data_IF_419897283290
#
_entry.id   IF_419897283290
#
_cell.length_a   1.000
_cell.length_b   1.000
_cell.length_c   1.000
_cell.angle_alpha   90.00
_cell.angle_beta   90.00
_cell.angle_gamma   90.00
#
_symmetry.space_group_name_H-M   'P 1'
#
loop_
_entity.id
_entity.type
_entity.pdbx_description
1 polymer ?
#
# COMPACT_ATOMS: atom_id res chain seq x y z
N UNK A 1 49.44 -0.98 11.68
CA UNK A 1 49.46 -2.03 10.42
C UNK A 1 48.15 -2.52 10.70
N UNK A 2 47.12 -2.27 9.73
CA UNK A 2 45.94 -3.43 10.03
C UNK A 2 46.87 -4.67 9.11
N UNK A 3 46.58 -5.92 10.34
CA UNK A 3 46.90 -7.36 9.73
C UNK A 3 45.42 -7.65 8.23
N UNK A 4 45.55 -8.03 7.47
CA UNK A 4 44.87 -8.11 6.78
C UNK A 4 44.49 -10.10 6.91
N UNK A 5 43.74 -10.26 7.65
CA UNK A 5 43.62 -11.85 8.05
C UNK A 5 42.94 -12.48 6.72
N UNK A 6 44.07 -13.34 6.15
CA UNK A 6 43.54 -13.96 4.69
C UNK A 6 43.36 -15.77 5.29
N UNK A 7 41.36 -15.95 4.98
CA UNK A 7 41.84 -17.23 5.01
C UNK A 7 42.31 -18.21 4.39
N UNK A 8 41.93 -19.44 4.30
CA UNK A 8 42.67 -20.36 3.62
C UNK A 8 42.15 -20.93 2.39
N UNK A 9 41.92 -21.10 1.17
CA UNK A 9 41.68 -20.55 -0.22
C UNK A 9 40.47 -21.70 0.01
N UNK A 10 40.43 -23.23 0.80
CA UNK A 10 39.16 -23.73 0.97
C UNK A 10 38.02 -22.79 1.66
N UNK A 11 38.49 -22.24 2.41
CA UNK A 11 37.69 -21.47 3.10
C UNK A 11 36.83 -20.46 2.36
N UNK A 12 37.71 -19.54 1.26
CA UNK A 12 37.58 -18.18 0.24
C UNK A 12 36.23 -18.92 0.17
N UNK A 13 36.91 -20.30 -0.79
CA UNK A 13 35.53 -20.79 -1.76
C UNK A 13 34.42 -21.12 -1.45
N UNK A 14 34.49 -21.81 -0.01
CA UNK A 14 33.22 -21.96 0.68
C UNK A 14 32.06 -20.31 1.16
N UNK A 15 33.23 -19.79 1.31
CA UNK A 15 32.41 -17.90 1.55
C UNK A 15 32.10 -17.86 0.34
N UNK A 16 32.62 -17.89 -0.77
CA UNK A 16 31.97 -17.12 -2.12
C UNK A 16 30.90 -17.84 -2.06
N UNK A 17 30.38 -19.45 -2.38
CA UNK A 17 29.84 -20.08 -2.52
C UNK A 17 28.43 -20.00 -1.74
N UNK A 18 28.50 -19.84 -0.34
CA UNK A 18 27.59 -19.57 0.52
C UNK A 18 27.14 -17.92 0.26
N UNK A 19 27.59 -16.82 -0.06
CA UNK A 19 27.16 -15.68 -0.93
C UNK A 19 26.83 -15.53 -2.06
N UNK A 20 27.32 -16.62 -2.80
CA UNK A 20 26.65 -16.57 -4.23
C UNK A 20 25.35 -17.11 -4.43
N UNK A 21 25.34 -18.31 -3.23
CA UNK A 21 23.77 -19.05 -3.33
C UNK A 21 22.96 -18.19 -2.90
N UNK A 22 23.36 -17.30 -1.55
CA UNK A 22 22.40 -16.38 -1.17
C UNK A 22 21.72 -15.21 -2.28
N UNK A 23 23.19 -14.54 -2.99
CA UNK A 23 22.62 -13.82 -4.11
C UNK A 23 21.63 -14.25 -4.95
N UNK A 24 21.92 -15.73 -5.60
CA UNK A 24 20.93 -16.61 -6.72
C UNK A 24 19.13 -16.36 -5.74
N UNK A 25 19.52 -16.99 -4.35
CA UNK A 25 18.02 -16.50 -3.69
C UNK A 25 17.50 -15.63 -3.57
N UNK A 26 17.86 -14.27 -3.45
CA UNK A 26 17.44 -12.88 -3.26
C UNK A 26 17.13 -12.41 -5.00
N UNK A 27 18.02 -12.74 -5.69
CA UNK A 27 17.71 -12.75 -7.21
C UNK A 27 16.56 -13.31 -7.72
N UNK A 28 16.12 -14.54 -7.25
CA UNK A 28 14.91 -15.86 -7.34
C UNK A 28 13.72 -15.18 -7.07
N UNK A 29 13.70 -14.36 -5.52
CA UNK A 29 12.64 -13.46 -5.10
C UNK A 29 12.05 -12.39 -5.61
N UNK A 30 13.16 -11.70 -6.22
CA UNK A 30 12.86 -10.13 -7.10
C UNK A 30 12.32 -10.97 -7.94
N UNK A 31 12.64 -11.58 -8.86
CA UNK A 31 12.05 -12.07 -10.07
C UNK A 31 10.14 -12.53 -9.62
N UNK A 32 10.34 -13.33 -8.94
CA UNK A 32 9.00 -13.86 -8.00
C UNK A 32 8.11 -12.68 -8.03
N UNK A 33 8.77 -11.72 -7.20
CA UNK A 33 7.84 -10.56 -6.91
C UNK A 33 7.23 -9.64 -7.95
N UNK A 34 8.16 -9.36 -8.84
CA UNK A 34 7.53 -8.62 -10.04
C UNK A 34 6.91 -9.42 -11.17
N UNK A 35 6.62 -10.69 -11.18
CA UNK A 35 6.34 -11.89 -11.40
C UNK A 35 4.73 -11.44 -11.12
N UNK A 36 4.44 -11.51 -9.75
CA UNK A 36 3.60 -11.45 -8.74
C UNK A 36 2.82 -10.22 -9.04
N UNK A 37 3.56 -9.22 -8.91
CA UNK A 37 2.98 -7.59 -9.65
C UNK A 37 2.32 -7.62 -10.79
N UNK A 38 3.29 -7.84 -11.77
CA UNK A 38 2.77 -7.95 -13.06
C UNK A 38 1.30 -8.72 -13.28
N UNK A 39 1.41 -9.91 -12.45
CA UNK A 39 -0.27 -10.82 -12.39
C UNK A 39 -1.35 -9.53 -11.75
N UNK A 40 -0.84 -9.39 -10.48
CA UNK A 40 -1.64 -8.82 -10.27
C UNK A 40 -2.43 -7.45 -11.06
N UNK A 41 -1.54 -6.89 -11.44
CA UNK A 41 -1.61 -5.40 -12.45
C UNK A 41 -2.69 -5.57 -13.46
N UNK A 42 -2.23 -7.21 -14.26
CA UNK A 42 -3.05 -7.34 -15.31
C UNK A 42 -4.72 -7.51 -14.66
N UNK A 43 -4.86 -8.83 -13.72
CA UNK A 43 -5.76 -9.31 -12.97
C UNK A 43 -6.58 -7.91 -12.50
N UNK A 44 -6.38 -7.27 -11.91
CA UNK A 44 -6.81 -6.01 -11.74
C UNK A 44 -7.40 -4.89 -12.53
N UNK A 45 -6.88 -4.77 -13.56
CA UNK A 45 -7.40 -4.07 -15.19
C UNK A 45 -8.45 -4.82 -15.59
N UNK A 46 -8.50 -6.58 -15.51
CA UNK A 46 -8.97 -7.13 -16.44
C UNK A 46 -10.61 -7.16 -15.28
N UNK A 47 -10.43 -7.29 -14.28
CA UNK A 47 -11.48 -7.89 -13.19
C UNK A 47 -11.94 -6.09 -12.82
N UNK A 48 -11.43 -5.23 -12.73
CA UNK A 48 -12.07 -3.80 -12.23
C UNK A 48 -12.58 -2.91 -13.69
N UNK A 49 -11.95 -3.60 -14.48
CA UNK A 49 -12.85 -2.91 -16.01
C UNK A 49 -14.02 -3.70 -16.83
N UNK A 50 -14.46 -4.66 -16.25
CA UNK A 50 -15.52 -5.69 -16.71
C UNK A 50 -14.86 -6.52 -17.81
N UNK A 51 -13.64 -6.67 -17.82
CA UNK A 51 -13.27 -7.06 -19.61
C UNK A 51 -13.38 -8.49 -19.33
N UNK A 52 -13.28 -8.74 -18.20
CA UNK A 52 -13.15 -10.68 -17.50
C UNK A 52 -14.26 -10.39 -16.26
N UNK A 53 -14.80 -11.47 -16.27
CA UNK A 53 -16.01 -11.62 -15.14
C UNK A 53 -15.56 -13.15 -14.28
N UNK A 54 -15.71 -13.01 -13.27
CA UNK A 54 -15.58 -14.43 -12.43
C UNK A 54 -16.50 -15.40 -12.98
N UNK A 55 -16.07 -16.49 -13.30
CA UNK A 55 -17.11 -17.59 -13.26
C UNK A 55 -18.19 -17.93 -12.40
N UNK A 56 -19.80 -17.96 -13.15
CA UNK A 56 -20.58 -18.01 -12.22
C UNK A 56 -21.25 -16.62 -11.80
N UNK A 57 -20.67 -15.67 -12.40
CA UNK A 57 -21.28 -14.02 -12.25
C UNK A 57 -21.71 -13.67 -13.70
N UNK A 58 -22.91 -13.21 -13.47
CA UNK A 58 -23.09 -13.25 -15.10
C UNK A 58 -24.75 -11.71 -14.99
N UNK A 59 -24.91 -11.24 -13.36
CA UNK A 59 -25.91 -10.22 -13.35
C UNK A 59 -24.94 -8.94 -14.15
N UNK A 60 -26.18 -7.62 -14.44
CA UNK A 60 -25.47 -6.54 -14.83
C UNK A 60 -24.86 -5.68 -14.03
N UNK A 61 -23.96 -5.21 -14.19
CA UNK A 61 -23.13 -3.88 -13.43
C UNK A 61 -24.26 -2.59 -13.36
N UNK A 62 -23.98 -1.98 -12.58
CA UNK A 62 -24.85 -0.91 -12.33
C UNK A 62 -23.64 0.23 -11.95
N UNK A 63 -23.95 1.38 -12.75
CA UNK A 63 -23.12 2.58 -12.67
C UNK A 63 -24.21 3.55 -11.92
N UNK A 64 -23.12 3.55 -10.85
CA UNK A 64 -23.31 4.87 -9.81
C UNK A 64 -22.23 5.69 -9.33
N UNK A 65 -22.42 6.63 -8.84
CA UNK A 65 -21.35 7.57 -8.69
C UNK A 65 -21.01 7.71 -7.13
N UNK A 66 -19.80 8.41 -7.03
CA UNK A 66 -19.22 7.63 -5.62
C UNK A 66 -20.16 8.92 -4.58
N UNK A 67 -20.70 9.75 -4.47
CA UNK A 67 -21.45 10.54 -4.12
C UNK A 67 -22.81 9.96 -3.31
N UNK A 68 -23.07 8.92 -4.48
CA UNK A 68 -24.31 8.63 -4.53
C UNK A 68 -24.36 7.37 -3.43
N UNK A 69 -22.98 6.59 -2.86
CA UNK A 69 -22.61 5.83 -2.00
C UNK A 69 -22.03 5.84 -1.05
N UNK A 70 -21.13 7.42 -0.94
CA UNK A 70 -20.81 7.67 0.04
C UNK A 70 -20.80 8.84 0.50
N UNK A 71 -20.68 9.27 1.80
CA UNK A 71 -20.57 10.65 2.38
C UNK A 71 -19.22 10.93 2.29
N UNK A 72 -19.06 12.19 1.41
CA UNK A 72 -17.61 12.92 1.36
C UNK A 72 -17.66 13.96 2.87
N UNK A 73 -16.34 13.70 3.55
CA UNK A 73 -15.86 14.98 4.58
C UNK A 73 -14.06 15.13 4.33
N UNK A 74 -13.67 16.37 4.82
CA UNK A 74 -12.41 16.71 5.07
C UNK A 74 -12.18 16.43 6.27
N UNK A 75 -10.50 16.64 6.06
CA UNK A 75 -9.97 16.91 7.86
C UNK A 75 -9.88 18.25 8.12
N UNK A 76 -9.38 18.37 9.53
CA UNK A 76 -8.72 19.92 9.85
C UNK A 76 -7.56 19.94 10.20
N UNK A 77 -7.23 21.10 10.36
CA UNK A 77 -5.48 21.77 10.25
C UNK A 77 -5.02 20.84 11.93
N UNK A 78 -4.70 20.11 11.71
CA UNK A 78 -3.80 19.25 13.45
C UNK A 78 -2.77 19.27 13.29
N UNK A 79 -1.89 20.28 12.43
CA UNK A 79 -0.24 20.49 12.41
C UNK A 79 0.50 20.45 13.79
N UNK A 80 -0.17 21.68 14.33
CA UNK A 80 0.29 22.98 15.82
C UNK A 80 -0.50 21.72 16.70
N UNK A 81 -0.85 20.36 16.71
CA UNK A 81 -1.59 20.09 17.99
C UNK A 81 -0.31 18.20 17.96
N UNK A 82 0.26 18.06 16.98
CA UNK A 82 1.29 17.17 17.05
C UNK A 82 2.11 17.07 18.01
N UNK A 83 1.73 15.91 18.70
CA UNK A 83 2.44 15.37 20.17
C UNK A 83 3.41 14.53 19.72
N UNK A 84 4.44 13.79 20.53
CA UNK A 84 5.42 12.39 20.00
C UNK A 84 4.43 11.01 20.59
N UNK A 85 4.43 11.52 22.01
CA UNK A 85 3.64 9.98 22.76
C UNK A 85 2.05 10.55 22.46
N UNK A 86 1.06 10.52 21.32
CA UNK A 86 -0.23 10.81 21.64
C UNK A 86 -0.90 9.36 21.42
N UNK A 87 -2.39 9.19 21.51
CA UNK A 87 -2.91 8.20 21.75
C UNK A 87 -3.49 7.75 20.60
N UNK A 88 -3.64 8.98 19.89
CA UNK A 88 -4.35 9.29 18.35
C UNK A 88 -3.30 9.00 17.08
N UNK A 89 -3.32 8.35 15.92
CA UNK A 89 -2.99 8.65 14.97
C UNK A 89 -2.98 9.55 13.94
N UNK A 90 -2.93 10.41 13.60
CA UNK A 90 -2.97 11.07 12.70
C UNK A 90 -2.82 11.05 11.26
N UNK A 91 -4.41 11.14 10.22
CA UNK A 91 -3.90 10.77 8.89
C UNK A 91 -3.60 12.13 8.54
N UNK A 92 -2.55 12.02 7.73
CA UNK A 92 -1.79 12.72 6.86
C UNK A 92 -1.42 12.60 5.32
N UNK A 93 -0.66 13.10 4.48
CA UNK A 93 -0.38 13.10 3.06
C UNK A 93 0.76 11.47 3.22
N UNK A 94 1.71 12.11 4.20
CA UNK A 94 2.75 10.70 4.57
C UNK A 94 2.16 9.61 4.51
N UNK A 95 0.97 9.36 5.83
CA UNK A 95 0.45 8.36 6.15
C UNK A 95 0.04 7.64 5.56
N UNK A 96 -0.20 7.48 3.65
CA UNK A 96 -0.02 6.04 3.05
C UNK A 96 0.80 5.87 2.12
N UNK A 97 1.03 4.65 2.22
CA UNK A 97 2.23 4.70 1.18
C UNK A 97 2.11 4.71 -0.71
N UNK A 98 3.07 4.42 -1.89
CA UNK A 98 1.85 4.23 -3.19
C UNK A 98 1.31 2.71 -2.89
N UNK A 99 1.15 1.93 -2.84
CA UNK A 99 0.52 1.25 -2.88
C UNK A 99 -0.83 1.07 -2.04
N UNK A 100 -0.69 1.76 -1.57
CA UNK A 100 -3.06 2.15 -0.80
C UNK A 100 -2.18 1.79 0.46
N UNK A 101 -1.02 1.70 0.86
CA UNK A 101 -1.45 1.17 2.70
C UNK A 101 -1.44 2.02 3.50
N UNK A 102 -1.65 2.07 5.13
CA UNK A 102 -1.45 2.66 5.79
C UNK A 102 0.07 2.25 6.42
N UNK A 103 1.26 3.34 6.56
CA UNK A 103 2.11 3.17 7.20
C UNK A 103 1.98 2.95 8.48
N UNK A 104 3.07 2.84 9.28
CA UNK A 104 3.11 2.21 9.78
C UNK A 104 3.44 3.52 11.14
N UNK A 105 4.18 4.07 10.91
CA UNK A 105 5.03 5.09 11.05
C UNK A 105 4.05 6.69 10.81
N UNK A 106 3.43 6.87 11.94
CA UNK A 106 2.36 8.36 11.72
C UNK A 106 2.52 9.11 12.95
N UNK A 107 2.31 10.74 12.65
CA UNK A 107 2.25 11.60 13.87
C UNK A 107 0.98 11.01 14.62
N UNK A 108 1.37 12.04 15.86
CA UNK A 108 0.11 11.12 16.62
C UNK A 108 -0.45 12.92 17.32
N UNK A 109 -1.74 12.43 17.64
CA UNK A 109 -2.34 13.72 18.85
C UNK A 109 -2.79 12.78 19.92
N UNK A 110 -3.32 13.87 20.51
CA UNK A 110 -4.08 13.59 22.36
C UNK A 110 -5.55 13.89 22.46
N UNK A 111 -6.07 13.70 20.79
CA UNK A 111 -7.51 14.09 21.20
C UNK A 111 -7.92 13.10 19.87
N UNK A 112 -9.42 13.06 20.36
CA UNK A 112 -10.66 12.77 19.25
C UNK A 112 -11.44 13.60 18.56
N UNK A 113 -11.65 13.57 17.33
CA UNK A 113 -12.79 14.34 16.88
C UNK A 113 -13.88 13.96 16.17
N UNK A 114 -13.86 12.63 16.13
CA UNK A 114 -14.80 11.70 15.61
C UNK A 114 -14.83 11.44 13.92
N UNK A 115 -13.71 12.45 13.44
CA UNK A 115 -13.52 12.36 12.10
C UNK A 115 -13.43 10.99 11.64
N UNK A 116 -12.75 9.74 12.04
CA UNK A 116 -12.43 8.97 11.47
C UNK A 116 -13.83 7.89 12.16
N UNK A 117 -14.40 6.30 11.66
CA UNK A 117 -13.81 5.60 12.12
C UNK A 117 -13.62 4.32 11.49
N UNK A 118 -13.43 3.14 11.90
CA UNK A 118 -13.71 1.83 11.57
C UNK A 118 -14.33 1.59 9.94
N UNK A 119 -13.64 0.84 9.39
CA UNK A 119 -13.88 0.85 7.77
C UNK A 119 -14.59 1.61 7.01
N UNK A 120 -13.79 3.58 7.41
CA UNK A 120 -13.93 4.85 6.60
C UNK A 120 -13.29 4.32 5.84
N UNK A 121 -12.94 5.33 4.13
CA UNK A 121 -11.79 5.46 3.53
C UNK A 121 -11.30 6.44 3.38
N UNK A 122 -9.88 6.46 3.71
CA UNK A 122 -9.50 8.09 3.45
C UNK A 122 -8.69 8.05 2.31
N UNK A 123 -8.44 9.09 1.46
CA UNK A 123 -8.21 9.53 0.41
C UNK A 123 -7.61 10.90 0.43
N UNK A 124 -6.12 10.70 -0.36
CA UNK A 124 -5.35 12.02 -0.67
C UNK A 124 -6.18 13.12 -1.26
N UNK A 125 -6.53 14.10 -0.54
CA UNK A 125 -7.16 15.64 -1.45
C UNK A 125 -5.69 16.38 -1.96
N UNK A 126 -4.68 16.54 -1.79
CA UNK A 126 -3.41 17.27 -2.50
C UNK A 126 -2.45 16.51 -2.48
N UNK A 127 -1.70 17.14 -3.57
CA UNK A 127 -0.55 16.69 -3.77
C UNK A 127 0.88 17.91 -4.51
N UNK A 128 2.03 17.35 -4.48
CA UNK A 128 2.65 18.63 -5.57
C UNK A 128 2.69 17.96 -6.59
N UNK A 129 3.45 19.00 -7.60
CA UNK A 129 2.96 19.09 -8.80
C UNK A 129 2.52 17.98 -9.72
N UNK A 130 3.58 16.81 -9.51
CA UNK A 130 3.20 15.58 -10.23
C UNK A 130 2.21 14.85 -10.11
N UNK A 131 1.38 14.70 -8.76
CA UNK A 131 -0.05 14.18 -8.22
C UNK A 131 0.07 12.48 -8.50
N UNK A 132 1.36 12.10 -7.53
CA UNK A 132 1.38 10.34 -7.62
C UNK A 132 0.74 10.40 -6.94
N UNK A 133 0.53 10.81 -5.76
CA UNK A 133 -0.51 10.21 -4.28
C UNK A 133 -2.17 11.00 -4.49
N UNK A 134 -2.24 11.72 -5.37
CA UNK A 134 -3.73 12.49 -5.76
C UNK A 134 -4.57 11.49 -6.05
N UNK A 135 -5.81 11.51 -4.79
CA UNK A 135 -7.00 10.36 -5.02
C UNK A 135 -6.51 8.56 -4.26
N UNK A 136 -5.34 8.86 -3.86
CA UNK A 136 -4.86 7.46 -3.56
C UNK A 136 -6.12 6.97 -1.95
N UNK A 137 -6.19 6.09 -2.04
CA UNK A 137 -6.78 5.82 -0.74
C UNK A 137 -6.52 4.39 0.34
N UNK A 138 -6.55 3.95 1.55
CA UNK A 138 -6.64 3.24 2.43
C UNK A 138 -7.95 3.19 3.20
N UNK A 139 -7.79 1.95 3.64
CA UNK A 139 -9.18 2.01 4.51
C UNK A 139 -8.49 1.83 5.88
N UNK A 140 -9.05 2.58 6.78
CA UNK A 140 -9.20 3.08 8.60
C UNK A 140 -9.16 1.45 9.36
N UNK A 141 -8.05 1.08 9.58
CA UNK A 141 -9.23 -0.35 10.66
C UNK A 141 -9.19 -0.19 11.75
N UNK A 142 -9.30 0.49 12.63
CA UNK A 142 -10.08 0.65 13.32
C UNK A 142 -10.26 2.76 14.09
N UNK A 143 -10.89 2.94 15.42
CA UNK A 143 -11.34 4.03 15.63
C UNK A 143 -10.28 4.70 16.60
N UNK A 144 -8.92 4.31 16.41
CA UNK A 144 -7.86 5.49 16.94
C UNK A 144 -7.04 6.99 15.64
N UNK A 145 -7.93 7.00 14.96
CA UNK A 145 -7.86 7.67 14.04
C UNK A 145 -8.29 8.93 13.70
N UNK A 146 -7.46 9.75 13.82
CA UNK A 146 -7.85 11.63 13.17
C UNK A 146 -7.89 11.77 11.98
N UNK A 147 -8.47 12.72 11.32
CA UNK A 147 -8.37 13.25 9.60
C UNK A 147 -7.48 14.67 9.83
N UNK A 148 -6.77 14.11 9.19
CA UNK A 148 -5.87 15.67 8.81
C UNK A 148 -6.47 16.69 7.93
N UNK A 149 -5.77 18.04 7.36
CA UNK A 149 -6.32 18.60 6.37
C UNK A 149 -5.51 18.01 5.18
N UNK A 150 -6.12 18.19 3.66
CA UNK A 150 -5.70 17.59 2.25
C UNK A 150 -6.07 16.28 2.89
N UNK A 151 -6.72 15.81 3.77
CA UNK A 151 -7.54 14.37 3.59
C UNK A 151 -8.83 14.36 3.65
N UNK A 152 -8.90 13.45 2.65
CA UNK A 152 -10.69 13.32 2.49
C UNK A 152 -11.70 12.03 3.28
N UNK A 153 -12.20 12.03 4.36
CA UNK A 153 -12.95 10.77 3.71
C UNK A 153 -13.92 9.98 3.22
N UNK A 154 -14.05 9.17 2.84
CA UNK A 154 -15.69 8.14 2.49
C UNK A 154 -15.62 7.42 2.97
N UNK A 155 -16.93 7.63 3.62
CA UNK A 155 -17.80 6.43 4.77
C UNK A 155 -18.87 6.22 3.82
N UNK A 156 -19.53 4.54 3.81
CA UNK A 156 -19.91 3.99 3.08
C UNK A 156 -21.90 4.15 3.65
N UNK A 157 -22.65 5.07 2.73
CA UNK A 157 -24.07 5.10 3.17
C UNK A 157 -24.62 3.47 3.32
N UNK A 158 -24.19 2.69 2.65
CA UNK A 158 -25.15 1.44 2.67
C UNK A 158 -24.62 -0.19 3.03
N UNK A 159 -24.59 -1.15 3.08
CA UNK A 159 -24.57 -2.87 3.21
C UNK A 159 -24.48 -3.24 1.90
N UNK A 160 -24.57 -2.59 0.84
CA UNK A 160 -24.76 -2.81 -0.71
C UNK A 160 -23.11 -2.69 -1.08
N UNK A 161 -22.09 -2.11 -0.96
CA UNK A 161 -20.92 -2.04 -1.28
C UNK A 161 -20.07 -2.87 -0.10
N UNK A 162 -18.39 -3.21 -1.26
CA UNK A 162 -17.52 -4.08 -0.44
C UNK A 162 -16.43 -2.91 -0.41
N UNK A 163 -16.30 -2.17 0.84
CA UNK A 163 -15.03 -1.25 1.26
C UNK A 163 -13.90 -1.94 0.42
N UNK A 164 -13.24 -3.01 0.30
CA UNK A 164 -12.14 -3.36 0.07
C UNK A 164 -12.31 -3.08 -1.85
N UNK A 165 -13.44 -3.79 -2.26
CA UNK A 165 -13.31 -3.18 -3.64
C UNK A 165 -13.40 -2.24 -4.12
N UNK A 166 -14.56 -1.13 -3.21
CA UNK A 166 -14.48 -0.03 -3.70
C UNK A 166 -12.78 1.35 -3.16
N UNK A 167 -12.06 0.70 -2.68
CA UNK A 167 -10.99 1.14 -2.08
C UNK A 167 -9.99 0.94 -3.47
N UNK A 168 -10.08 -0.48 -3.88
CA UNK A 168 -9.17 -1.39 -4.99
C UNK A 168 -9.41 -0.68 -6.21
N UNK A 169 -10.89 -0.20 -6.71
CA UNK A 169 -10.82 0.37 -7.57
C UNK A 169 -10.90 1.91 -7.99
N UNK A 170 -10.90 2.56 -7.02
CA UNK A 170 -10.50 4.08 -6.60
C UNK A 170 -8.98 4.20 -7.08
N UNK A 171 -7.92 3.10 -6.65
CA UNK A 171 -6.77 2.98 -6.86
C UNK A 171 -6.58 3.04 -8.10
N UNK A 172 -7.19 1.57 -8.25
CA UNK A 172 -6.87 1.39 -10.34
C UNK A 172 -7.30 2.61 -11.08
N UNK A 173 -8.08 3.33 -10.51
CA UNK A 173 -8.51 4.60 -11.51
C UNK A 173 -8.18 5.86 -10.47
N UNK A 174 -6.82 5.80 -10.45
CA UNK A 174 -5.96 6.99 -9.81
C UNK A 174 -5.79 8.23 -11.20
N UNK A 175 -5.77 7.65 -12.23
CA UNK A 175 -5.59 8.64 -13.40
C UNK A 175 -6.94 9.77 -13.87
N UNK A 176 -8.00 9.37 -12.94
CA UNK A 176 -9.31 9.97 -12.89
C UNK A 176 -8.78 11.43 -12.11
N UNK A 177 -8.43 11.33 -10.83
CA UNK A 177 -8.69 12.11 -9.86
C UNK A 177 -7.25 12.93 -10.53
N UNK A 178 -6.21 12.25 -10.95
CA UNK A 178 -5.26 13.45 -11.06
C UNK A 178 -5.20 14.59 -12.05
N UNK A 179 -6.15 13.70 -13.07
CA UNK A 179 -6.48 14.58 -13.91
C UNK A 179 -7.79 15.62 -13.79
N UNK A 180 -8.26 15.62 -13.13
CA UNK A 180 -9.78 16.48 -11.76
C UNK A 180 -8.49 17.02 -11.01
N UNK A 181 -7.28 17.00 -10.55
CA UNK A 181 -6.42 17.89 -10.06
C UNK A 181 -6.65 19.05 -9.93
N UNK A 182 -6.30 20.04 -9.94
CA UNK A 182 -6.26 22.17 -9.98
C UNK A 182 -5.10 22.24 -8.87
N UNK A 183 -4.23 23.18 -9.56
CA UNK A 183 -3.62 24.13 -8.85
C UNK A 183 -2.17 23.86 -9.73
N UNK A 184 -1.22 24.72 -9.91
CA UNK A 184 0.11 24.74 -10.43
C UNK A 184 0.97 24.33 -9.75
N UNK A 185 0.76 24.46 -8.88
CA UNK A 185 2.52 24.00 -7.88
C UNK A 185 2.12 22.63 -6.78
N UNK A 186 0.50 22.86 -6.36
CA UNK A 186 0.15 21.76 -5.81
C UNK A 186 -1.35 21.66 -6.06
N UNK A 187 -1.99 20.16 -6.41
CA UNK A 187 -2.79 19.95 -7.31
C UNK A 187 -3.50 19.42 -5.96
N UNK A 188 -5.26 20.07 -5.90
CA UNK A 188 -6.36 19.47 -5.20
C UNK A 188 -7.50 18.81 -5.74
N UNK A 189 -8.05 18.10 -5.40
CA UNK A 189 -9.14 17.47 -5.66
C UNK A 189 -10.48 18.28 -4.83
N UNK A 190 -11.37 18.70 -5.92
CA UNK A 190 -12.34 19.30 -5.25
C UNK A 190 -13.64 18.27 -4.71
N UNK A 191 -14.63 18.45 -3.50
CA UNK A 191 -15.64 17.81 -3.45
C UNK A 191 -16.40 16.91 -4.84
N UNK A 192 -16.74 18.21 -5.74
CA UNK A 192 -17.75 18.06 -7.05
C UNK A 192 -16.85 16.70 -7.61
N UNK A 193 -15.39 16.84 -7.69
CA UNK A 193 -14.65 15.95 -8.97
C UNK A 193 -14.81 14.76 -8.13
N UNK A 194 -14.99 14.28 -6.51
CA UNK A 194 -14.84 13.21 -6.12
C UNK A 194 -16.26 12.65 -6.03
N UNK A 195 -17.17 13.26 -5.60
CA UNK A 195 -18.27 12.61 -5.72
C UNK A 195 -18.80 12.03 -7.55
N UNK A 196 -18.56 12.61 -8.26
CA UNK A 196 -19.12 12.72 -9.58
C UNK A 196 -18.30 11.75 -10.21
N UNK A 197 -17.55 10.68 -9.28
CA UNK A 197 -16.30 9.62 -9.83
C UNK A 197 -17.37 8.36 -10.46
N UNK A 198 -17.75 8.18 -11.34
CA UNK A 198 -18.38 7.12 -12.28
C UNK A 198 -17.72 6.00 -11.50
N UNK A 199 -18.64 4.97 -11.06
CA UNK A 199 -18.12 3.16 -10.21
C UNK A 199 -19.05 2.55 -11.57
N UNK A 200 -19.07 1.42 -12.43
CA UNK A 200 -18.99 0.52 -12.71
C UNK A 200 -19.41 -0.74 -11.48
N UNK A 201 -20.49 -1.04 -10.83
CA UNK A 201 -20.59 -1.89 -9.71
C UNK A 201 -21.36 -3.24 -9.58
N UNK A 202 -20.69 -4.43 -9.50
CA UNK A 202 -21.52 -4.97 -9.69
C UNK A 202 -22.04 -5.30 -8.44
N UNK A 203 -22.51 -6.35 -8.48
CA UNK A 203 -23.43 -7.19 -7.53
C UNK A 203 -22.21 -7.38 -5.98
N UNK A 204 -22.73 -7.62 -5.14
CA UNK A 204 -22.04 -7.18 -3.65
C UNK A 204 -21.39 -8.20 -3.83
N UNK A 205 -21.74 -9.45 -4.09
CA UNK A 205 -21.07 -11.35 -3.72
C UNK A 205 -20.07 -11.39 -4.93
N UNK A 206 -20.29 -10.45 -6.16
CA UNK A 206 -18.82 -10.32 -7.20
C UNK A 206 -17.88 -9.10 -6.68
N UNK A 207 -18.30 -8.52 -5.72
CA UNK A 207 -17.26 -7.25 -5.48
C UNK A 207 -16.52 -8.17 -4.40
N UNK A 208 -17.02 -8.23 -3.64
CA UNK A 208 -16.26 -10.04 -2.35
C UNK A 208 -15.08 -10.32 -2.98
N UNK A 209 -16.21 -11.31 -4.10
CA UNK A 209 -14.65 -12.18 -5.14
C UNK A 209 -14.06 -11.07 -5.81
N UNK A 210 -14.10 -10.26 -6.11
CA UNK A 210 -13.03 -9.48 -6.74
C UNK A 210 -11.94 -9.00 -5.97
N UNK A 211 -12.75 -8.07 -4.52
CA UNK A 211 -11.56 -7.97 -3.95
C UNK A 211 -10.98 -9.35 -2.85
N UNK A 212 -11.37 -10.19 -2.44
CA UNK A 212 -10.69 -11.44 -1.65
C UNK A 212 -9.55 -11.53 -2.82
N UNK A 213 -9.57 -11.79 -4.05
CA UNK A 213 -8.44 -11.96 -5.54
C UNK A 213 -7.61 -11.50 -4.97
N UNK A 214 -7.79 -9.94 -4.99
CA UNK A 214 -6.97 -9.21 -5.15
C UNK A 214 -5.81 -9.31 -4.12
N UNK A 215 -7.08 -8.68 -2.99
CA UNK A 215 -6.11 -8.60 -1.68
C UNK A 215 -5.22 -10.26 -1.11
N UNK A 216 -5.46 -11.12 -1.85
CA UNK A 216 -4.80 -12.42 -1.65
C UNK A 216 -3.46 -12.23 -2.15
N UNK A 217 -3.52 -11.48 -3.35
CA UNK A 217 -2.20 -11.45 -4.26
C UNK A 217 -1.30 -10.13 -3.32
N UNK A 218 -2.43 -9.15 -3.14
CA UNK A 218 -1.52 -7.92 -1.82
C UNK A 218 -0.96 -8.94 -0.69
N UNK A 219 -1.70 -9.41 -0.84
CA UNK A 219 -0.38 -10.19 1.14
C UNK A 219 0.32 -11.22 0.52
N UNK A 220 0.08 -11.86 -0.96
CA UNK A 220 1.33 -12.46 -0.80
C UNK A 220 2.70 -12.34 -1.30
N UNK A 221 2.64 -11.09 -2.22
CA UNK A 221 3.56 -10.04 -2.57
C UNK A 221 3.81 -9.28 -1.15
N UNK A 222 3.22 -8.81 -0.18
CA UNK A 222 3.86 -8.76 1.17
C UNK A 222 4.96 -8.97 1.45
N UNK A 223 4.19 -10.47 1.53
CA UNK A 223 4.90 -11.26 2.47
C UNK A 223 6.16 -12.05 1.45
N UNK A 224 6.61 -11.94 0.15
CA UNK A 224 7.47 -11.80 -0.44
C UNK A 224 8.51 -11.07 -0.23
N UNK A 225 8.11 -9.54 -0.35
CA UNK A 225 8.68 -8.33 0.14
C UNK A 225 9.19 -8.12 1.62
N UNK A 226 9.05 -9.05 2.67
CA UNK A 226 8.98 -9.16 4.02
C UNK A 226 10.24 -10.32 3.70
N UNK A 227 9.86 -11.05 3.46
CA UNK A 227 10.54 -12.37 3.51
C UNK A 227 12.46 -12.01 2.72
N UNK A 228 12.16 -11.72 1.42
CA UNK A 228 13.72 -10.40 0.94
C UNK A 228 14.28 -9.69 1.74
N UNK A 229 13.36 -9.13 2.66
CA UNK A 229 14.38 -7.63 3.38
C UNK A 229 14.88 -8.41 4.18
N UNK A 230 14.14 -9.77 4.86
CA UNK A 230 15.06 -10.41 6.31
C UNK A 230 16.03 -10.99 5.64
N UNK A 231 15.88 -11.47 4.34
CA UNK A 231 17.16 -12.41 3.87
C UNK A 231 18.65 -11.79 3.21
N UNK A 232 18.68 -10.37 2.83
CA UNK A 232 19.12 -9.16 2.86
C UNK A 232 19.89 -8.77 3.60
N UNK A 233 19.01 -8.50 5.07
CA UNK A 233 19.60 -8.38 6.52
C UNK A 233 20.40 -9.60 7.17
N UNK A 234 19.71 -11.04 6.45
CA UNK A 234 21.12 -12.32 7.19
C UNK A 234 22.09 -11.63 5.89
N UNK A 235 22.03 -11.59 4.81
CA UNK A 235 23.39 -11.26 3.97
C UNK A 235 24.40 -10.31 4.51
N UNK A 236 23.66 -9.28 4.97
CA UNK A 236 24.62 -7.95 5.06
C UNK A 236 25.33 -8.59 6.84
N UNK A 237 24.28 -8.88 7.75
CA UNK A 237 24.90 -9.84 8.76
C UNK A 237 25.92 -11.22 8.84
N UNK A 238 26.19 -12.11 7.69
CA UNK A 238 26.81 -12.93 7.44
C UNK A 238 27.91 -12.54 6.63
N UNK A 239 27.98 -11.79 6.10
CA UNK A 239 28.97 -11.07 5.16
C UNK A 239 29.86 -10.28 6.04
N UNK A 240 29.64 -9.84 6.83
CA UNK A 240 30.12 -9.07 8.09
C UNK A 240 30.77 -9.86 8.94
N UNK A 241 30.31 -10.72 9.40
CA UNK A 241 30.83 -11.42 10.55
C UNK A 241 31.94 -12.38 9.58
N UNK A 242 31.77 -13.34 8.55
CA UNK A 242 32.56 -14.11 7.92
C UNK A 242 34.16 -12.99 6.87
N UNK A 243 33.64 -11.74 6.91
CA UNK A 243 34.89 -11.23 6.36
C UNK A 243 35.64 -10.29 7.81
N UNK A 244 34.87 -10.57 8.72
CA UNK A 244 35.73 -10.38 10.22
C UNK A 244 35.99 -11.42 11.03
N UNK A 245 36.26 -12.47 10.00
CA UNK A 245 36.36 -14.17 10.98
C UNK A 245 36.23 -14.16 12.10
N UNK A 246 34.69 -13.75 12.88
CA UNK A 246 34.09 -13.69 13.74
C UNK A 246 33.47 -15.44 13.98
N UNK A 247 33.14 -15.72 12.58
CA UNK A 247 32.68 -17.14 12.01
C UNK A 247 33.48 -17.86 11.19
N UNK A 248 33.72 -19.10 11.52
CA UNK A 248 34.34 -19.74 10.09
C UNK A 248 33.83 -20.69 10.06
N UNK A 249 33.54 -21.19 8.31
CA UNK A 249 32.87 -21.97 7.78
C UNK A 249 33.43 -23.38 7.95
N UNK A 250 34.55 -23.49 8.08
CA UNK A 250 35.11 -24.45 8.45
C UNK A 250 35.95 -24.55 9.58
N UNK A 251 35.51 -26.17 9.73
CA UNK A 251 36.10 -26.52 11.28
C UNK A 251 37.70 -26.97 11.07
N UNK A 252 38.89 -26.50 11.85
CA UNK A 252 39.72 -26.82 11.86
C UNK A 252 39.91 -28.65 12.05
#
# INVERSE_FOLDING_TARGET
MFALFYPLLNEQIAIANILSDLDRYLYNLDALILKKEGVKKALSFELLSQRKRLKGFNQAWQRVRLGDICEFGNGEAYETLIVENGDFKLISLNSIDIDGNLKNTMKRVNFYDNSLKQDDIVMVLSDVAHGDFLGLCAVIPSNDYVLNQRMGRLRIRNDCINILFLRLYINANQKYFKMQGQGSSQLNLSKKAIEDFEIPLPPLNEQIAIANILSALDHEIASLKNKKRQFDNIKKALNHDLMSAKIRVLKK
#
